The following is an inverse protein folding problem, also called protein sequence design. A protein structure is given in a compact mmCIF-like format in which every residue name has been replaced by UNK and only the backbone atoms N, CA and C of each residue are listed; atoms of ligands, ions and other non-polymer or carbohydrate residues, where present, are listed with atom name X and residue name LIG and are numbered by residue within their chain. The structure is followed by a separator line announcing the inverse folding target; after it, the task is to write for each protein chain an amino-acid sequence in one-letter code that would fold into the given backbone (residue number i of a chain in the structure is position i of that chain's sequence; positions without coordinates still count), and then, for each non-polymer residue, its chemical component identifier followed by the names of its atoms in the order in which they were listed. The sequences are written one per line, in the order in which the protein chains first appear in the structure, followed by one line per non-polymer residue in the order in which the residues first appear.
data_IF_782505483797
#
_entry.id   IF_782505483797
#
_cell.length_a   1.000
_cell.length_b   1.000
_cell.length_c   1.000
_cell.angle_alpha   90.00
_cell.angle_beta   90.00
_cell.angle_gamma   90.00
#
_symmetry.space_group_name_H-M   'P 1'
#
loop_
_entity.id
_entity.type
_entity.pdbx_description
1 polymer ?
#
# COMPACT_ATOMS: atom_id res chain seq x y z
N UNK A 1 -4.26 -12.79 -6.88
CA UNK A 1 -3.67 -11.62 -7.22
C UNK A 1 -4.75 -10.51 -6.50
N UNK A 2 -6.56 -11.14 -6.49
CA UNK A 2 -7.28 -10.32 -6.08
C UNK A 2 -7.42 -9.85 -4.81
N UNK A 3 -6.58 -10.65 -3.55
CA UNK A 3 -7.10 -10.48 -2.00
C UNK A 3 -5.79 -9.42 -2.13
N UNK A 4 -4.80 -9.76 -3.06
CA UNK A 4 -3.54 -8.32 -2.69
C UNK A 4 -4.01 -6.93 -3.33
N UNK A 5 -4.44 -6.63 -4.46
CA UNK A 5 -5.50 -5.84 -4.91
C UNK A 5 -5.98 -5.27 -3.75
N UNK A 6 -7.23 -5.84 -3.06
CA UNK A 6 -8.13 -5.31 -2.09
C UNK A 6 -7.13 -4.67 -1.08
N UNK A 7 -5.87 -5.49 -0.69
CA UNK A 7 -5.21 -4.75 0.63
C UNK A 7 -4.71 -3.59 0.14
N UNK A 8 -4.37 -3.87 -1.06
CA UNK A 8 -3.35 -2.42 -1.64
C UNK A 8 -3.99 -1.19 -1.68
N UNK A 9 -5.78 -1.24 -2.05
CA UNK A 9 -6.94 -0.38 -2.14
C UNK A 9 -7.08 0.25 -0.85
N UNK A 10 -7.56 -0.88 0.15
CA UNK A 10 -7.81 -0.92 1.46
C UNK A 10 -6.99 -0.15 2.38
N UNK A 11 -5.73 -0.02 2.52
CA UNK A 11 -4.64 0.18 2.98
C UNK A 11 -4.30 1.84 2.08
N UNK A 12 -3.96 1.57 1.26
CA UNK A 12 -3.41 2.95 0.45
C UNK A 12 -5.01 3.98 0.25
N UNK A 13 -6.26 3.69 0.34
CA UNK A 13 -6.69 4.79 0.83
C UNK A 13 -7.25 5.07 2.32
N UNK A 14 -6.21 4.49 3.14
CA UNK A 14 -6.51 4.87 4.90
C UNK A 14 -5.27 5.78 4.95
N UNK A 15 -3.88 5.06 3.97
CA UNK A 15 -2.93 6.03 4.11
C UNK A 15 -3.16 7.10 3.30
N UNK A 16 -3.55 7.13 2.37
CA UNK A 16 -3.75 8.59 1.34
C UNK A 16 -4.69 9.56 2.41
N UNK A 17 -5.19 9.68 3.10
CA UNK A 17 -6.51 9.86 4.15
C UNK A 17 -5.48 10.40 5.15
N UNK A 18 -4.51 10.12 5.78
CA UNK A 18 -3.57 9.98 7.19
C UNK A 18 -2.56 11.21 6.48
N UNK A 19 -1.85 10.89 5.06
CA UNK A 19 -0.83 11.41 4.90
C UNK A 19 -1.02 12.94 3.88
N UNK A 20 -2.37 12.75 3.32
CA UNK A 20 -2.84 14.05 2.55
C UNK A 20 -3.97 14.03 2.45
N UNK A 21 -4.56 13.59 3.20
CA UNK A 21 -6.41 13.93 3.79
C UNK A 21 -7.06 15.28 3.77
N UNK A 22 -6.08 16.02 4.68
CA UNK A 22 -6.59 17.35 4.99
C UNK A 22 -6.40 18.35 3.40
N UNK A 23 -5.47 17.63 2.71
CA UNK A 23 -5.00 18.71 1.30
C UNK A 23 -5.98 18.02 0.36
N UNK A 24 -6.15 16.83 0.09
CA UNK A 24 -7.75 16.57 -0.30
C UNK A 24 -9.24 17.09 0.38
N UNK A 25 -9.29 17.26 0.92
CA UNK A 25 -10.70 18.00 2.27
C UNK A 25 -10.36 19.38 1.50
N UNK A 26 -8.91 20.24 1.57
CA UNK A 26 -9.24 21.64 1.69
C UNK A 26 -9.08 22.28 0.17
N UNK A 27 -9.23 20.86 -0.93
CA UNK A 27 -9.20 21.46 -2.21
C UNK A 27 -8.03 22.33 -2.54
N UNK A 28 -7.25 21.85 -1.66
CA UNK A 28 -5.62 22.71 -2.38
C UNK A 28 -4.87 21.63 -3.18
N UNK A 29 -5.48 21.54 -4.74
CA UNK A 29 -4.66 20.40 -5.56
C UNK A 29 -3.30 21.36 -5.78
N UNK A 30 -2.93 22.34 -5.53
CA UNK A 30 -1.64 22.81 -6.09
C UNK A 30 -0.28 21.99 -5.36
N UNK A 31 -0.80 21.85 -4.06
CA UNK A 31 0.27 21.16 -2.66
C UNK A 31 0.46 20.13 -2.78
N UNK A 32 -0.46 19.29 -3.59
CA UNK A 32 -0.09 17.96 -3.75
C UNK A 32 0.72 17.08 -4.07
N UNK A 33 2.06 16.68 -3.43
CA UNK A 33 2.74 15.74 -3.38
C UNK A 33 3.09 14.53 -3.57
N UNK A 34 2.67 14.43 -5.15
CA UNK A 34 2.71 13.14 -6.18
C UNK A 34 3.93 12.13 -5.67
N UNK A 35 4.93 12.48 -4.63
CA UNK A 35 6.05 11.35 -4.29
C UNK A 35 5.15 10.62 -2.89
N UNK A 36 4.51 11.81 -2.47
CA UNK A 36 3.49 11.02 -1.49
C UNK A 36 1.95 10.14 -1.70
N UNK A 37 1.75 10.58 -2.93
CA UNK A 37 0.75 9.78 -3.32
C UNK A 37 0.89 8.59 -3.71
N UNK A 38 1.90 8.28 -4.64
CA UNK A 38 2.32 7.51 -5.14
C UNK A 38 2.56 6.05 -4.32
N UNK A 39 3.73 6.61 -3.03
CA UNK A 39 4.08 5.81 -2.15
C UNK A 39 3.11 5.43 -1.00
N UNK A 40 1.76 5.97 -1.38
CA UNK A 40 0.75 5.80 -0.29
C UNK A 40 0.28 4.17 -0.71
N UNK A 41 0.14 4.34 -2.09
CA UNK A 41 -0.33 2.93 -2.58
C UNK A 41 0.68 1.86 -2.67
N UNK A 42 1.88 1.87 -3.40
CA UNK A 42 2.67 1.43 -3.73
C UNK A 42 3.59 0.67 -2.52
N UNK A 43 3.38 1.09 -1.26
CA UNK A 43 4.22 0.36 0.12
C UNK A 43 2.96 -0.87 0.40
N UNK A 44 1.91 -0.26 0.66
CA UNK A 44 1.29 -1.68 0.91
C UNK A 44 1.08 -2.80 0.00
N UNK A 45 0.73 -2.23 -1.24
CA UNK A 45 1.40 -3.46 -2.15
C UNK A 45 2.88 -4.33 -2.03
N UNK A 46 3.87 -3.47 -2.23
CA UNK A 46 4.64 -3.82 -1.91
C UNK A 46 4.95 -4.64 -1.16
N UNK A 47 4.16 -4.33 0.43
CA UNK A 47 4.23 -5.14 1.35
C UNK A 47 3.84 -6.32 1.84
N UNK A 48 2.46 -6.55 0.84
CA UNK A 48 1.37 -7.28 0.50
C UNK A 48 2.33 -8.30 -0.26
N UNK A 49 2.92 -7.87 -1.47
CA UNK A 49 3.56 -8.77 -2.09
C UNK A 49 4.85 -9.66 -1.20
N UNK A 50 5.93 -8.81 -0.44
CA UNK A 50 6.63 -9.24 -0.02
C UNK A 50 6.38 -10.22 1.18
N UNK A 51 5.56 -10.44 1.91
CA UNK A 51 4.97 -10.83 2.96
C UNK A 51 4.38 -12.41 2.27
N UNK A 52 4.10 -12.04 1.40
CA UNK A 52 3.36 -13.28 0.67
C UNK A 52 4.53 -14.46 0.13
N UNK A 53 5.84 -13.59 -0.01
CA UNK A 53 7.28 -14.68 -0.69
C UNK A 53 7.61 -15.10 0.44
N UNK A 54 7.56 -14.24 1.42
CA UNK A 54 8.56 -14.90 2.71
C UNK A 54 7.73 -15.79 3.13
N UNK A 55 6.45 -15.93 2.97
CA UNK A 55 5.31 -16.94 3.68
C UNK A 55 5.79 -18.28 2.51
N UNK A 56 5.88 -18.40 1.59
CA UNK A 56 5.77 -19.03 0.71
C UNK A 56 7.59 -19.78 0.68
N UNK A 57 8.95 -19.02 0.72
CA UNK A 57 9.57 -19.55 1.86
C UNK A 57 10.01 -20.31 2.59
N UNK A 58 9.20 -19.45 3.36
CA UNK A 58 8.95 -20.59 4.68
C UNK A 58 7.89 -21.66 5.03
N UNK A 59 7.22 -22.06 4.10
CA UNK A 59 6.68 -23.17 3.69
C UNK A 59 7.37 -24.35 3.13
N UNK A 60 8.42 -23.73 2.30
CA UNK A 60 9.21 -24.50 1.34
C UNK A 60 10.19 -25.41 2.78
N UNK A 61 10.31 -24.58 3.29
CA UNK A 61 12.03 -24.60 4.12
C UNK A 61 11.26 -25.73 4.89
N UNK A 62 9.95 -25.80 5.23
CA UNK A 62 9.25 -26.62 6.44
C UNK A 62 9.05 -28.28 5.49
N UNK A 63 9.35 -27.85 4.58
CA UNK A 63 9.20 -29.94 3.94
C UNK A 63 10.34 -30.62 3.51
N UNK A 64 11.30 -29.71 3.88
CA UNK A 64 12.52 -30.64 3.85
C UNK A 64 13.10 -31.22 5.10
#
# INVERSE_FOLDING_TARGET
MLRHIKTALFVGIILNLINQGYLLWGFQWSDIKLTKFVLTFFVPFAVSVYSAAQARIHSDKNQE
#
